data_IF_405756695330
#
_entry.id   IF_405756695330
#
_cell.length_a   1.000
_cell.length_b   1.000
_cell.length_c   1.000
_cell.angle_alpha   90.00
_cell.angle_beta   90.00
_cell.angle_gamma   90.00
#
_symmetry.space_group_name_H-M   'P 1'
#
loop_
_entity.id
_entity.type
_entity.pdbx_description
1 polymer ?
#
# COMPACT_ATOMS: atom_id res chain seq x y z
N UNK A 1 -5.66 12.93 42.16
CA UNK A 1 -5.53 12.35 40.43
C UNK A 1 -5.61 13.55 39.69
N UNK A 2 -4.68 13.72 38.45
CA UNK A 2 -5.53 14.72 37.77
C UNK A 2 -6.78 13.65 36.83
N UNK A 3 -8.00 14.59 37.02
CA UNK A 3 -8.96 14.36 35.76
C UNK A 3 -9.50 15.46 34.93
N UNK A 4 -9.48 15.56 34.02
CA UNK A 4 -10.06 16.28 33.27
C UNK A 4 -11.22 15.55 32.10
N UNK A 5 -12.12 16.65 31.53
CA UNK A 5 -13.30 16.29 30.56
C UNK A 5 -12.69 15.64 29.27
N UNK A 6 -13.66 14.43 28.90
CA UNK A 6 -13.25 13.73 27.65
C UNK A 6 -13.70 13.94 26.43
N UNK A 7 -13.32 14.63 25.81
CA UNK A 7 -13.49 15.58 24.34
C UNK A 7 -13.98 14.54 23.60
N UNK A 8 -13.71 13.09 23.60
CA UNK A 8 -14.67 11.97 22.66
C UNK A 8 -16.29 12.14 22.89
N UNK A 9 -16.47 11.50 24.41
CA UNK A 9 -17.88 11.75 24.56
C UNK A 9 -18.42 12.02 25.34
N UNK A 10 -17.66 13.62 26.13
CA UNK A 10 -17.85 14.88 26.61
C UNK A 10 -18.38 14.41 28.54
N UNK A 11 -17.70 13.28 28.95
CA UNK A 11 -17.95 12.95 29.99
C UNK A 11 -16.96 13.34 31.22
N UNK A 12 -17.54 14.19 31.81
CA UNK A 12 -16.91 15.17 32.79
C UNK A 12 -15.90 14.55 33.50
N UNK A 13 -14.84 14.76 34.13
CA UNK A 13 -13.64 14.07 34.71
C UNK A 13 -13.50 12.66 34.11
N UNK A 14 -14.20 12.62 32.97
CA UNK A 14 -13.48 10.95 32.14
C UNK A 14 -12.61 10.57 31.90
N UNK A 15 -11.52 11.31 31.63
CA UNK A 15 -10.18 11.06 31.04
C UNK A 15 -9.29 10.81 32.84
N UNK A 16 -8.58 10.19 32.71
CA UNK A 16 -7.93 9.56 34.01
C UNK A 16 -6.40 9.77 33.13
N UNK A 17 -5.19 9.78 33.96
CA UNK A 17 -3.91 10.09 33.44
C UNK A 17 -3.46 8.43 33.90
N UNK A 18 -2.98 7.80 33.09
CA UNK A 18 -1.69 7.06 33.05
C UNK A 18 -0.32 6.73 32.89
N UNK A 19 0.55 6.12 33.40
CA UNK A 19 2.11 5.85 32.91
C UNK A 19 2.41 4.99 33.20
N UNK A 20 3.31 4.16 32.28
CA UNK A 20 4.29 3.10 32.07
C UNK A 20 3.35 2.25 31.22
N UNK A 21 2.29 2.49 30.22
CA UNK A 21 1.86 1.47 30.00
C UNK A 21 2.79 1.01 28.68
N UNK A 22 2.48 -0.17 28.05
CA UNK A 22 3.21 -1.24 26.88
C UNK A 22 1.50 -1.05 25.94
N UNK A 23 1.86 -0.79 24.32
CA UNK A 23 1.33 -1.08 23.90
C UNK A 23 1.93 -2.01 22.90
N UNK A 24 1.08 -2.97 21.79
CA UNK A 24 1.66 -3.35 20.87
C UNK A 24 0.79 -3.27 19.26
N UNK A 25 1.45 -2.61 18.66
CA UNK A 25 1.61 -2.66 17.50
C UNK A 25 1.34 -3.66 16.78
N UNK A 26 0.19 -3.77 15.54
CA UNK A 26 0.18 -5.04 14.42
C UNK A 26 -0.09 -4.39 13.23
N UNK A 27 0.73 -4.84 12.29
CA UNK A 27 0.88 -4.42 10.75
C UNK A 27 0.78 -5.62 9.65
N UNK A 28 -0.38 -6.38 9.44
CA UNK A 28 0.15 -7.24 8.35
C UNK A 28 0.54 -8.60 8.86
N UNK A 29 0.22 -8.87 10.52
CA UNK A 29 1.12 -10.12 10.62
C UNK A 29 2.14 -9.85 11.63
N UNK A 30 2.86 -8.57 11.34
CA UNK A 30 4.03 -7.96 11.75
C UNK A 30 3.77 -7.32 12.70
N UNK A 31 4.28 -7.47 14.00
CA UNK A 31 3.93 -7.01 15.56
C UNK A 31 5.43 -6.04 15.91
N UNK A 32 5.11 -4.78 16.73
CA UNK A 32 6.21 -4.15 17.40
C UNK A 32 5.59 -4.08 19.25
N UNK A 33 6.22 -3.73 20.02
CA UNK A 33 5.86 -3.45 21.20
C UNK A 33 6.52 -1.68 21.31
N UNK A 34 5.60 -1.49 22.32
CA UNK A 34 6.43 0.42 22.33
C UNK A 34 5.55 0.26 23.95
N UNK A 35 6.76 0.49 24.84
CA UNK A 35 6.28 0.36 26.66
C UNK A 35 7.08 2.10 26.76
N UNK A 36 6.55 1.86 28.05
CA UNK A 36 6.34 3.17 28.80
C UNK A 36 5.85 4.59 27.76
N UNK A 37 4.58 4.19 27.91
CA UNK A 37 3.53 5.21 27.32
C UNK A 37 3.05 5.97 28.59
N UNK A 38 2.94 7.42 28.23
CA UNK A 38 1.96 7.68 29.16
C UNK A 38 0.85 8.90 27.96
N UNK A 39 -0.57 9.10 28.98
CA UNK A 39 -1.51 9.91 28.46
C UNK A 39 -2.86 10.24 29.35
N UNK A 40 -3.91 10.03 28.74
CA UNK A 40 -4.94 9.87 29.30
C UNK A 40 -6.42 8.79 28.85
N UNK A 41 -6.51 8.10 29.43
CA UNK A 41 -7.81 7.04 29.00
C UNK A 41 -9.06 7.37 29.64
N UNK A 42 -10.25 7.63 28.91
CA UNK A 42 -11.62 7.84 29.06
C UNK A 42 -11.85 6.83 29.67
N UNK A 43 -12.46 6.26 31.54
CA UNK A 43 -13.16 4.92 32.17
C UNK A 43 -14.72 5.31 31.41
N UNK A 44 -14.70 5.88 30.69
CA UNK A 44 -16.52 5.74 30.17
C UNK A 44 -16.41 5.13 28.53
N UNK A 45 -15.61 5.58 27.78
CA UNK A 45 -15.89 5.41 26.74
C UNK A 45 -14.54 4.88 26.22
N UNK A 46 -13.57 4.64 26.85
CA UNK A 46 -11.93 4.26 26.40
C UNK A 46 -11.12 4.77 25.08
N UNK A 47 -11.59 5.95 24.81
CA UNK A 47 -11.03 6.95 24.56
C UNK A 47 -9.75 7.03 24.78
N UNK A 48 -8.08 7.34 24.21
CA UNK A 48 -6.84 7.18 24.71
C UNK A 48 -6.26 8.15 24.02
N UNK A 49 -5.49 9.04 24.70
CA UNK A 49 -4.79 10.85 24.51
C UNK A 49 -3.68 10.19 24.63
N UNK A 50 -2.63 10.39 24.23
CA UNK A 50 -1.02 9.92 24.51
C UNK A 50 -0.59 11.59 24.54
N UNK A 51 0.57 11.37 25.69
CA UNK A 51 0.77 12.51 25.59
C UNK A 51 2.26 12.75 24.53
N UNK A 52 2.20 14.52 24.37
CA UNK A 52 2.84 15.14 23.16
C UNK A 52 4.00 14.36 22.75
N UNK A 53 5.01 13.72 23.88
CA UNK A 53 6.55 12.82 23.36
C UNK A 53 6.14 11.12 23.35
N UNK A 54 5.09 10.77 24.22
CA UNK A 54 4.43 9.26 23.42
C UNK A 54 3.48 9.20 22.74
N UNK A 55 2.95 9.91 21.89
CA UNK A 55 2.03 10.08 20.78
C UNK A 55 3.09 10.72 19.67
N UNK A 56 4.00 11.31 19.58
CA UNK A 56 5.13 11.18 18.44
C UNK A 56 6.13 9.77 18.85
N UNK A 57 6.36 9.46 19.48
CA UNK A 57 6.99 7.99 19.49
C UNK A 57 6.38 6.39 18.79
N UNK A 58 4.52 6.80 19.79
CA UNK A 58 3.57 5.81 19.14
C UNK A 58 3.63 6.03 17.71
N UNK A 59 3.27 7.01 16.83
CA UNK A 59 3.11 7.69 15.65
C UNK A 59 4.12 7.34 14.62
N UNK A 60 6.06 7.38 15.48
CA UNK A 60 6.26 7.16 14.18
C UNK A 60 6.89 5.42 14.01
N UNK A 61 6.46 4.57 15.51
CA UNK A 61 6.89 3.44 15.40
C UNK A 61 6.02 2.46 14.70
N UNK A 62 4.51 3.47 14.62
CA UNK A 62 3.31 2.70 13.21
C UNK A 62 4.29 3.11 12.18
N UNK A 63 4.52 4.30 11.81
CA UNK A 63 4.84 4.45 10.30
C UNK A 63 6.01 3.83 9.93
N UNK A 64 7.22 3.02 11.17
CA UNK A 64 8.43 2.03 11.08
C UNK A 64 7.74 1.25 10.43
N UNK A 65 6.76 0.59 11.10
CA UNK A 65 5.95 -1.00 11.41
C UNK A 65 5.69 -0.77 9.75
N UNK A 66 4.62 0.38 9.62
CA UNK A 66 3.64 -0.21 8.21
C UNK A 66 4.95 0.08 6.66
N UNK A 67 6.15 0.65 6.87
CA UNK A 67 7.57 1.11 6.36
C UNK A 67 8.23 -0.29 6.02
N UNK A 68 7.83 -1.23 7.51
CA UNK A 68 8.86 -2.68 7.07
C UNK A 68 8.02 -3.11 6.63
N UNK A 69 6.56 -3.38 6.28
CA UNK A 69 5.87 -4.32 6.36
C UNK A 69 5.55 -3.91 4.39
N UNK A 70 5.84 -2.85 4.15
CA UNK A 70 5.71 -2.57 2.56
C UNK A 70 7.32 -2.68 1.69
N UNK A 71 8.12 -2.37 2.76
CA UNK A 71 9.85 -3.20 1.84
C UNK A 71 9.80 -4.68 1.82
N UNK A 72 9.67 -5.34 2.61
CA UNK A 72 9.43 -6.89 2.69
C UNK A 72 8.30 -6.89 1.37
N UNK A 73 7.32 -6.67 1.30
CA UNK A 73 6.79 -7.06 -0.65
C UNK A 73 7.90 -6.55 -1.40
N UNK A 74 8.24 -5.54 -1.57
CA UNK A 74 9.36 -4.58 -2.41
C UNK A 74 10.76 -5.84 -2.30
N UNK A 75 11.12 -6.09 -1.46
CA UNK A 75 12.57 -7.04 -1.17
C UNK A 75 11.94 -8.59 -2.36
N UNK A 76 10.67 -9.39 -1.73
CA UNK A 76 10.29 -10.38 -2.22
C UNK A 76 9.80 -9.92 -4.06
N UNK A 77 9.13 -9.21 -4.61
CA UNK A 77 9.08 -8.24 -5.84
C UNK A 77 10.29 -8.09 -6.73
N UNK A 78 11.49 -7.94 -5.83
CA UNK A 78 13.22 -7.70 -6.18
C UNK A 78 13.34 -8.93 -6.60
N UNK A 79 13.50 -10.08 -5.75
CA UNK A 79 13.97 -11.33 -5.45
C UNK A 79 13.63 -12.22 -6.58
N UNK A 80 12.02 -11.85 -6.43
CA UNK A 80 11.62 -12.49 -8.03
C UNK A 80 12.05 -12.25 -9.37
N UNK A 81 11.71 -10.79 -9.68
CA UNK A 81 12.28 -10.42 -10.60
C UNK A 81 13.67 -10.59 -11.05
N UNK A 82 14.65 -10.66 -10.03
CA UNK A 82 15.63 -11.09 -10.13
C UNK A 82 16.40 -12.74 -10.97
N UNK A 83 15.56 -13.79 -10.25
CA UNK A 83 15.69 -15.09 -10.79
C UNK A 83 14.64 -15.20 -11.85
N UNK A 84 14.13 -14.55 -12.27
CA UNK A 84 13.62 -14.31 -13.68
C UNK A 84 14.26 -13.34 -14.58
N UNK A 85 15.30 -13.20 -14.15
CA UNK A 85 16.37 -12.11 -15.50
C UNK A 85 15.94 -10.93 -15.87
N UNK A 86 14.83 -10.24 -15.13
CA UNK A 86 14.13 -9.19 -15.54
C UNK A 86 14.75 -7.76 -14.94
N UNK A 87 15.17 -6.64 -15.70
CA UNK A 87 15.12 -5.38 -15.48
C UNK A 87 14.00 -5.14 -14.91
N UNK A 88 13.40 -4.09 -14.01
CA UNK A 88 12.44 -3.08 -13.68
C UNK A 88 11.76 -2.42 -14.96
N UNK A 89 12.16 -2.12 -15.78
CA UNK A 89 11.64 -1.86 -16.89
C UNK A 89 11.11 -2.90 -17.85
N UNK A 90 12.10 -3.73 -18.30
CA UNK A 90 11.07 -5.07 -18.92
C UNK A 90 9.87 -5.31 -18.00
N UNK A 91 10.21 -5.44 -16.83
CA UNK A 91 9.08 -6.06 -15.70
C UNK A 91 7.71 -5.29 -15.69
N UNK A 92 7.97 -4.12 -15.99
CA UNK A 92 7.14 -2.87 -16.35
C UNK A 92 6.14 -2.93 -17.73
N UNK A 93 7.10 -3.35 -18.70
CA UNK A 93 6.19 -3.54 -19.66
C UNK A 93 5.52 -4.85 -20.57
N UNK A 94 6.36 -5.86 -19.57
CA UNK A 94 5.86 -7.20 -19.40
C UNK A 94 4.79 -7.68 -18.81
N UNK A 95 4.61 -7.28 -17.88
CA UNK A 95 3.88 -7.95 -16.34
C UNK A 95 2.53 -6.32 -15.67
N UNK A 96 2.99 -4.81 -15.60
CA UNK A 96 2.19 -4.48 -15.00
C UNK A 96 1.40 -3.71 -15.72
N UNK A 97 2.35 -3.04 -17.34
CA UNK A 97 1.62 -1.76 -17.85
C UNK A 97 1.27 -0.45 -17.17
N UNK A 98 2.31 -0.64 -16.55
CA UNK A 98 2.47 0.96 -15.17
C UNK A 98 3.32 1.93 -15.80
N UNK A 99 3.42 3.23 -15.47
CA UNK A 99 4.22 3.96 -15.64
C UNK A 99 5.87 3.23 -15.55
N UNK A 100 7.09 3.44 -16.15
CA UNK A 100 8.29 3.38 -16.21
C UNK A 100 9.03 3.22 -14.73
N UNK A 101 8.67 3.74 -13.85
CA UNK A 101 9.06 3.94 -12.50
C UNK A 101 8.24 3.14 -11.77
N UNK A 102 7.27 2.22 -12.01
CA UNK A 102 6.16 1.64 -10.88
C UNK A 102 6.97 0.59 -10.08
N UNK A 103 7.66 -0.45 -10.50
CA UNK A 103 8.41 -1.61 -9.97
C UNK A 103 9.69 -0.97 -9.25
N UNK A 104 10.21 0.39 -9.28
CA UNK A 104 11.11 1.17 -8.81
C UNK A 104 10.91 1.38 -7.31
N UNK A 105 9.51 2.04 -7.82
CA UNK A 105 8.75 2.88 -6.17
C UNK A 105 8.04 1.12 -5.71
N UNK A 106 7.95 -0.01 -6.04
CA UNK A 106 7.41 -1.02 -5.38
C UNK A 106 8.34 -1.89 -4.64
N UNK A 107 9.26 -1.61 -5.60
CA UNK A 107 11.20 -2.25 -4.50
C UNK A 107 11.58 -1.63 -3.40
N UNK A 108 10.96 0.11 -2.80
CA UNK A 108 11.63 0.50 -2.08
C UNK A 108 10.26 0.55 -1.03
N UNK A 109 9.25 0.04 -1.31
CA UNK A 109 8.05 -0.04 -0.48
C UNK A 109 7.29 1.19 -0.52
N UNK A 110 7.56 2.21 -1.39
CA UNK A 110 6.98 3.67 -2.01
C UNK A 110 5.65 3.34 -2.09
N UNK A 111 5.07 2.29 -2.62
CA UNK A 111 3.75 2.08 -2.96
C UNK A 111 3.53 0.74 -3.11
N UNK A 112 2.52 -0.03 -2.29
CA UNK A 112 2.24 -1.11 -2.96
C UNK A 112 1.66 -2.10 -4.44
N UNK A 113 2.41 -2.75 -4.48
CA UNK A 113 2.08 -3.40 -5.84
C UNK A 113 0.15 -4.21 -5.80
N UNK A 114 -0.20 -4.12 -7.14
CA UNK A 114 -1.68 -4.27 -7.48
C UNK A 114 -1.71 -6.35 -7.24
N UNK A 115 -2.25 -6.63 -5.97
CA UNK A 115 -2.25 -8.31 -5.94
C UNK A 115 -2.59 -9.03 -6.68
N UNK A 116 -2.75 -8.91 -8.23
CA UNK A 116 -2.63 -9.32 -9.05
C UNK A 116 -1.36 -9.52 -10.00
N UNK A 117 -0.73 -8.75 -9.58
CA UNK A 117 0.94 -8.33 -10.06
C UNK A 117 1.40 -9.39 -9.23
N UNK A 118 1.43 -9.22 -7.68
CA UNK A 118 2.07 -9.87 -6.81
C UNK A 118 1.81 -11.42 -7.35
N UNK A 119 0.64 -11.87 -7.48
CA UNK A 119 0.11 -13.09 -7.81
C UNK A 119 0.53 -13.86 -9.36
N UNK A 120 0.52 -12.92 -10.39
CA UNK A 120 1.40 -12.56 -11.59
C UNK A 120 3.02 -13.60 -11.28
N UNK A 121 3.57 -13.04 -10.40
CA UNK A 121 4.87 -13.00 -10.02
C UNK A 121 5.33 -13.84 -9.35
N UNK A 122 4.50 -14.30 -8.46
CA UNK A 122 4.85 -15.78 -7.48
C UNK A 122 4.64 -16.79 -8.69
N UNK A 123 3.54 -17.37 -9.40
CA UNK A 123 3.39 -18.06 -10.60
C UNK A 123 4.14 -18.02 -11.01
N UNK A 124 5.22 -17.02 -11.61
CA UNK A 124 6.60 -17.07 -12.45
C UNK A 124 7.32 -17.31 -11.97
N UNK A 125 7.36 -17.19 -10.69
CA UNK A 125 8.39 -17.67 -9.68
C UNK A 125 8.63 -19.08 -9.23
N UNK A 126 7.57 -19.67 -8.78
CA UNK A 126 7.20 -21.00 -9.16
C UNK A 126 7.48 -21.77 -10.45
N UNK A 127 6.96 -21.01 -11.44
CA UNK A 127 7.33 -21.92 -12.80
C UNK A 127 8.01 -20.89 -13.89
N UNK A 128 9.14 -20.67 -13.54
CA UNK A 128 10.07 -19.53 -14.21
C UNK A 128 10.05 -19.70 -16.15
N UNK A 129 9.68 -21.62 -16.58
CA UNK A 129 9.85 -21.63 -18.38
C UNK A 129 8.01 -20.73 -18.18
N UNK A 130 7.06 -20.03 -17.79
CA UNK A 130 6.24 -19.82 -18.25
C UNK A 130 6.42 -18.38 -18.58
N UNK A 131 7.66 -17.83 -18.47
CA UNK A 131 8.08 -16.68 -18.69
C UNK A 131 7.96 -16.24 -20.11
N UNK A 132 8.36 -17.20 -20.82
CA UNK A 132 7.95 -17.29 -22.45
C UNK A 132 6.68 -17.23 -23.03
N UNK A 133 5.90 -17.98 -22.05
CA UNK A 133 4.35 -17.87 -22.50
C UNK A 133 3.80 -16.49 -21.62
N UNK A 134 4.09 -15.58 -21.15
CA UNK A 134 3.69 -14.58 -20.66
C UNK A 134 4.60 -13.71 -21.55
N UNK A 135 5.33 -13.80 -22.38
CA UNK A 135 6.11 -12.55 -23.41
C UNK A 135 5.18 -12.97 -24.79
N UNK A 136 4.98 -13.97 -25.15
CA UNK A 136 3.93 -14.32 -26.42
C UNK A 136 2.31 -13.50 -25.74
N UNK A 137 2.32 -13.63 -24.66
CA UNK A 137 0.10 -13.35 -24.02
C UNK A 137 0.29 -11.79 -23.79
N UNK A 138 1.71 -11.65 -23.73
CA UNK A 138 1.89 -9.69 -23.62
C UNK A 138 1.60 -8.98 -24.73
N UNK A 139 2.30 -9.76 -25.99
CA UNK A 139 1.99 -9.07 -27.35
C UNK A 139 0.36 -8.56 -27.32
N UNK A 140 -0.14 -7.37 -27.79
CA UNK A 140 -1.05 -6.57 -27.60
C UNK A 140 -2.05 -6.49 -26.52
N UNK A 141 -1.42 -7.25 -25.22
CA UNK A 141 -2.58 -7.07 -24.24
C UNK A 141 -2.93 -5.55 -23.52
N UNK A 142 -2.02 -4.83 -24.13
CA UNK A 142 -2.46 -3.29 -24.13
C UNK A 142 -3.53 -3.16 -25.26
N UNK A 143 -4.69 -3.27 -24.36
CA UNK A 143 -5.72 -2.89 -26.07
C UNK A 143 -6.03 -1.30 -25.61
N UNK A 144 -5.34 0.01 -25.05
CA UNK A 144 -5.17 1.45 -24.64
C UNK A 144 -4.66 1.62 -26.52
N UNK A 145 -5.21 1.46 -27.63
CA UNK A 145 -5.06 1.87 -28.75
C UNK A 145 -5.49 0.97 -30.02
N UNK A 146 -5.32 -0.34 -29.06
CA UNK A 146 -5.88 -1.42 -30.12
C UNK A 146 -7.58 -1.05 -31.28
N UNK A 147 -7.91 -0.13 -30.81
CA UNK A 147 -9.16 -0.09 -31.70
C UNK A 147 -8.98 1.67 -32.25
N UNK A 148 -9.37 1.55 -33.05
CA UNK A 148 -9.49 2.72 -34.25
C UNK A 148 -11.12 2.62 -34.59
N UNK A 149 -11.73 3.58 -34.40
CA UNK A 149 -13.07 3.71 -34.07
C UNK A 149 -13.29 4.54 -35.56
N UNK A 150 -13.86 4.45 -36.40
CA UNK A 150 -14.08 5.65 -37.77
C UNK A 150 -15.79 5.52 -37.39
N UNK A 151 -16.02 7.01 -37.31
CA UNK A 151 -17.19 7.27 -36.99
C UNK A 151 -17.48 7.58 -38.29
N UNK A 152 -18.72 7.05 -39.35
CA UNK A 152 -19.08 7.65 -40.20
C UNK A 152 -20.60 8.15 -39.98
N UNK A 153 -20.16 9.32 -40.52
CA UNK A 153 -21.95 10.50 -40.22
C UNK A 153 -22.21 10.27 -41.58
N UNK A 154 -24.01 9.90 -41.23
CA UNK A 154 -24.42 9.54 -42.15
C UNK A 154 -25.15 10.82 -42.52
N UNK A 155 -24.66 11.55 -43.90
CA UNK A 155 -25.42 12.24 -44.50
C UNK A 155 -25.74 13.92 -43.72
N UNK A 156 -24.69 14.84 -44.19
CA UNK A 156 -24.99 15.80 -43.84
C UNK A 156 -25.54 16.88 -45.01
N UNK A 157 -27.64 17.08 -44.66
CA UNK A 157 -28.60 17.33 -46.00
C UNK A 157 -27.60 18.43 -46.38
N UNK A 158 -27.52 18.57 -47.96
CA UNK A 158 -26.99 19.31 -48.51
C UNK A 158 -27.81 20.82 -48.43
N UNK A 159 -27.38 22.05 -47.74
CA UNK A 159 -28.39 23.19 -47.44
C UNK A 159 -28.31 24.19 -48.92
N UNK A 160 -28.96 23.88 -50.02
CA UNK A 160 -29.03 24.92 -50.76
C UNK A 160 -29.58 26.12 -50.56
N UNK A 161 -28.98 27.00 -50.91
CA UNK A 161 -28.53 28.36 -50.59
C UNK A 161 -29.97 29.11 -52.12
#
# INVERSE_FOLDING_TARGET
MNTQQCVSCGAPEGMVHFKGRGETLSAKGMERRIDDLSGWECQKCGEVELDDECGQRYSDACDELVIACRKMVGDEMKKIRRKLHLTQKETVQLLSGGGHNAFSRYERGEILPPKALMLLMRLLDRYPHLLADARVLAEGADLRGAFKFTEHKEQEPLTAS
#
